data_IF_112488332458
#
_entry.id   IF_112488332458
#
_cell.length_a   1.000
_cell.length_b   1.000
_cell.length_c   1.000
_cell.angle_alpha   90.00
_cell.angle_beta   90.00
_cell.angle_gamma   90.00
#
_symmetry.space_group_name_H-M   'P 1'
#
loop_
_entity.id
_entity.type
_entity.pdbx_description
1 polymer ?
#
# COMPACT_ATOMS: atom_id res chain seq x y z
N UNK A 1 4.32 -12.98 -8.23
CA UNK A 1 4.67 -12.56 -7.12
C UNK A 1 3.81 -11.67 -6.73
N UNK A 2 3.12 -11.65 -5.82
CA UNK A 2 2.55 -10.00 -5.07
C UNK A 2 2.87 -9.33 -4.57
N UNK A 3 3.39 -7.81 -4.39
CA UNK A 3 3.81 -7.17 -3.89
C UNK A 3 3.27 -6.17 -2.84
N UNK A 4 1.99 -6.45 -2.61
CA UNK A 4 1.25 -5.95 -1.19
C UNK A 4 0.42 -7.34 -0.93
N UNK A 5 0.75 -7.64 0.34
CA UNK A 5 0.08 -8.45 1.41
C UNK A 5 -0.80 -8.06 2.49
N UNK A 6 -1.80 -7.10 2.15
CA UNK A 6 -2.48 -6.79 3.48
C UNK A 6 -3.86 -7.53 3.70
N UNK A 7 -4.33 -7.26 5.03
CA UNK A 7 -5.51 -7.80 5.66
C UNK A 7 -7.38 -7.02 4.83
N UNK A 8 -7.11 -5.95 4.38
CA UNK A 8 -7.62 -5.04 3.69
C UNK A 8 -7.54 -4.22 2.68
N UNK A 9 -8.21 -3.59 1.98
CA UNK A 9 -7.59 -2.99 0.36
C UNK A 9 -7.05 -2.10 1.12
N UNK A 10 -5.92 -1.70 -0.30
CA UNK A 10 -5.17 -0.46 0.06
C UNK A 10 -5.15 0.85 0.13
N UNK A 11 -6.36 0.77 -0.37
CA UNK A 11 -7.21 2.05 -0.69
C UNK A 11 -7.87 2.71 1.22
N UNK A 12 -7.86 1.61 1.76
CA UNK A 12 -8.28 1.76 3.25
C UNK A 12 -7.56 2.00 4.11
N UNK A 13 -6.09 2.29 3.30
CA UNK A 13 -4.88 3.13 4.13
C UNK A 13 -4.87 4.34 3.82
N UNK A 14 -5.53 5.06 3.05
CA UNK A 14 -5.12 6.28 2.08
C UNK A 14 -6.00 6.95 3.43
N UNK A 15 -5.28 8.14 3.44
CA UNK A 15 -5.37 9.51 4.50
C UNK A 15 -5.87 10.72 3.28
N UNK A 16 -6.70 11.29 3.06
CA UNK A 16 -7.36 12.41 2.52
C UNK A 16 -7.22 13.38 3.00
N UNK A 17 -7.01 14.66 2.01
CA UNK A 17 -6.73 16.04 2.89
C UNK A 17 -6.98 16.88 1.64
N UNK A 18 -7.67 17.95 2.29
CA UNK A 18 -7.94 19.29 0.95
C UNK A 18 -7.13 20.12 1.52
N UNK A 19 -6.72 21.03 0.69
CA UNK A 19 -5.74 22.33 0.97
C UNK A 19 -7.02 23.18 0.83
N UNK A 20 -6.60 24.65 1.39
CA UNK A 20 -7.92 25.60 1.65
C UNK A 20 -7.81 25.68 -0.17
N UNK A 21 -9.18 26.13 -0.67
CA UNK A 21 -9.45 26.55 -2.16
C UNK A 21 -8.82 28.18 -1.90
N UNK A 22 -8.12 27.94 -3.19
CA UNK A 22 -7.80 29.29 -3.93
C UNK A 22 -8.61 29.91 -5.05
N UNK A 23 -8.27 30.89 -5.20
CA UNK A 23 -9.25 31.55 -6.52
C UNK A 23 -8.85 30.54 -7.67
N UNK A 24 -8.17 29.87 -8.14
CA UNK A 24 -7.49 29.07 -9.02
C UNK A 24 -8.49 27.30 -9.14
N UNK A 25 -8.72 27.01 -7.74
CA UNK A 25 -9.61 25.97 -7.62
C UNK A 25 -8.99 25.07 -6.35
N UNK A 26 -9.20 24.00 -5.78
CA UNK A 26 -8.98 23.31 -4.82
C UNK A 26 -7.82 22.02 -4.91
N UNK A 27 -6.56 22.20 -3.68
CA UNK A 27 -5.77 21.28 -3.69
C UNK A 27 -6.52 19.69 -3.06
N UNK A 28 -6.11 18.94 -3.48
CA UNK A 28 -6.07 17.78 -2.51
C UNK A 28 -5.00 16.80 -2.71
N UNK A 29 -4.98 16.06 -1.39
CA UNK A 29 -3.58 15.18 -1.78
C UNK A 29 -4.51 13.99 -0.95
N UNK A 30 -3.72 12.63 -1.18
CA UNK A 30 -3.93 11.02 -1.02
C UNK A 30 -2.33 10.70 -0.30
N UNK A 31 -2.33 9.98 0.86
CA UNK A 31 -1.34 9.54 1.44
C UNK A 31 -1.28 8.11 2.15
N UNK A 32 -0.04 7.73 1.54
CA UNK A 32 -0.08 6.22 2.72
C UNK A 32 0.57 6.44 3.66
N UNK A 33 0.56 6.51 4.68
CA UNK A 33 1.55 6.48 5.92
C UNK A 33 2.06 4.47 5.96
N UNK A 34 3.14 4.71 5.99
CA UNK A 34 3.88 3.19 6.09
C UNK A 34 4.82 3.29 6.99
N UNK A 35 5.22 2.20 7.71
CA UNK A 35 6.46 1.79 8.47
C UNK A 35 7.53 1.13 8.03
N UNK A 36 8.99 2.11 7.49
CA UNK A 36 10.15 1.47 6.96
C UNK A 36 11.11 1.06 8.73
N UNK A 37 11.19 -0.62 8.98
CA UNK A 37 11.67 -0.79 10.63
C UNK A 37 10.38 0.16 11.29
N UNK A 38 11.35 0.83 12.40
CA UNK A 38 10.95 1.69 12.91
C UNK A 38 10.16 2.97 12.52
N UNK A 39 10.84 3.20 11.63
CA UNK A 39 10.45 4.81 10.88
C UNK A 39 9.12 4.97 10.07
N UNK A 40 8.24 6.05 10.87
CA UNK A 40 6.74 6.02 9.97
C UNK A 40 7.39 7.37 8.78
N UNK A 41 6.89 6.78 7.68
CA UNK A 41 7.31 7.39 6.33
C UNK A 41 5.97 7.46 5.60
N UNK A 42 5.91 8.20 5.06
CA UNK A 42 4.29 8.16 4.17
C UNK A 42 4.99 8.98 2.31
N UNK A 43 3.83 7.72 1.81
CA UNK A 43 4.01 8.29 0.16
C UNK A 43 2.73 9.45 -0.22
N UNK A 44 2.88 10.52 -0.90
CA UNK A 44 1.66 11.43 -1.00
C UNK A 44 1.35 11.71 -2.52
N UNK A 45 0.64 12.11 -3.18
CA UNK A 45 -0.17 12.07 -4.03
C UNK A 45 -0.83 13.59 -4.38
N UNK A 46 -0.60 14.41 -4.89
CA UNK A 46 -1.51 15.82 -5.19
C UNK A 46 -1.96 15.80 -6.55
N UNK A 47 -3.00 16.36 -6.47
CA UNK A 47 -3.56 16.51 -7.31
C UNK A 47 -4.64 18.00 -7.33
N UNK A 48 -5.06 19.02 -8.52
CA UNK A 48 -5.80 20.08 -8.25
C UNK A 48 -6.98 19.68 -9.31
N UNK A 49 -8.10 20.39 -8.78
CA UNK A 49 -9.30 20.60 -9.11
C UNK A 49 -9.88 22.22 -9.71
N UNK A 50 -9.31 22.84 -10.89
CA UNK A 50 -10.34 23.57 -11.24
C UNK A 50 -12.06 24.09 -10.94
N UNK A 51 -12.39 25.27 -10.70
CA UNK A 51 -13.76 25.43 -10.78
C UNK A 51 -14.94 24.52 -11.62
N UNK A 52 -14.15 24.68 -13.32
CA UNK A 52 -14.52 24.29 -14.36
C UNK A 52 -14.89 22.59 -14.11
N UNK A 53 -13.76 22.20 -13.41
CA UNK A 53 -13.19 20.55 -13.37
C UNK A 53 -14.73 20.02 -12.43
N UNK A 54 -14.53 20.80 -11.35
CA UNK A 54 -15.32 20.37 -10.06
C UNK A 54 -17.17 20.32 -10.90
N UNK A 55 -17.35 21.64 -11.61
CA UNK A 55 -18.72 21.70 -12.27
C UNK A 55 -18.91 20.31 -12.95
N UNK A 56 -18.46 19.62 -13.79
CA UNK A 56 -18.20 18.48 -14.76
C UNK A 56 -19.14 17.62 -14.03
N UNK A 57 -19.70 16.77 -15.33
CA UNK A 57 -20.48 15.41 -14.93
C UNK A 57 -21.14 15.53 -13.87
N UNK A 58 -22.25 16.69 -14.29
CA UNK A 58 -23.62 16.73 -13.40
C UNK A 58 -23.19 17.43 -12.24
N UNK A 59 -21.71 18.23 -11.77
CA UNK A 59 -21.70 18.49 -10.29
C UNK A 59 -21.04 17.17 -10.02
N UNK A 60 -20.75 16.22 -10.23
CA UNK A 60 -19.83 14.87 -9.74
C UNK A 60 -18.70 14.97 -9.88
N UNK A 61 -17.57 15.40 -10.49
CA UNK A 61 -16.52 15.96 -11.20
C UNK A 61 -15.64 15.64 -9.79
N UNK A 62 -15.69 16.07 -8.71
CA UNK A 62 -14.75 15.97 -7.83
C UNK A 62 -14.72 14.51 -7.04
N UNK A 63 -16.03 13.64 -7.17
CA UNK A 63 -15.84 12.27 -7.12
C UNK A 63 -15.11 11.57 -8.08
N UNK A 64 -15.64 11.91 -9.43
CA UNK A 64 -14.67 11.48 -10.49
C UNK A 64 -13.50 11.53 -10.76
N UNK A 65 -12.83 12.25 -10.36
CA UNK A 65 -11.27 12.88 -10.14
C UNK A 65 -10.77 12.49 -8.98
N UNK A 66 -11.57 12.45 -7.47
CA UNK A 66 -11.17 11.47 -6.79
C UNK A 66 -10.62 10.01 -7.23
N UNK A 67 -11.59 9.84 -7.53
CA UNK A 67 -11.56 7.67 -8.12
C UNK A 67 -10.42 7.99 -9.31
N UNK A 68 -10.10 8.63 -10.05
CA UNK A 68 -9.50 8.63 -11.14
C UNK A 68 -7.76 8.59 -10.40
N UNK A 69 -7.36 9.52 -9.40
CA UNK A 69 -6.37 9.96 -8.45
C UNK A 69 -6.10 9.07 -7.38
N UNK A 70 -7.07 8.00 -7.25
CA UNK A 70 -6.98 6.85 -6.40
C UNK A 70 -6.48 5.90 -6.87
N UNK A 71 -6.63 5.43 -8.03
CA UNK A 71 -6.43 4.91 -9.50
C UNK A 71 -4.73 4.73 -9.53
N UNK A 72 -4.33 6.26 -9.91
CA UNK A 72 -2.99 6.68 -10.28
C UNK A 72 -2.33 6.88 -9.40
N UNK A 73 -3.01 6.78 -7.56
CA UNK A 73 -1.71 6.43 -6.56
C UNK A 73 -1.35 5.34 -6.19
N UNK A 74 -2.06 4.44 -6.60
CA UNK A 74 -2.45 2.89 -6.57
C UNK A 74 -1.21 2.38 -7.62
N UNK A 75 -1.18 3.20 -8.67
CA UNK A 75 -0.43 2.36 -9.61
C UNK A 75 1.38 2.66 -9.41
N UNK A 76 0.78 3.80 -8.89
CA UNK A 76 2.26 4.57 -8.42
C UNK A 76 3.06 4.08 -6.97
N UNK A 77 2.19 3.33 -6.16
CA UNK A 77 2.34 2.68 -4.99
C UNK A 77 3.33 1.33 -5.61
N UNK A 78 2.37 0.49 -6.55
CA UNK A 78 2.79 -0.66 -7.02
C UNK A 78 4.26 -0.53 -8.07
N UNK A 79 4.27 0.84 -8.91
CA UNK A 79 5.60 1.20 -9.60
C UNK A 79 6.85 1.39 -8.55
N UNK A 80 6.45 1.98 -7.01
CA UNK A 80 7.50 2.27 -6.75
C UNK A 80 8.14 0.76 -5.94
N UNK A 81 7.14 0.38 -5.39
CA UNK A 81 7.51 -0.90 -4.69
C UNK A 81 8.46 -2.42 -5.95
N UNK A 82 8.11 -2.24 -6.70
CA UNK A 82 8.70 -2.86 -7.62
C UNK A 82 9.87 -2.72 -8.23
N UNK A 83 10.16 -0.84 -7.93
CA UNK A 83 11.19 -0.31 -8.20
C UNK A 83 12.16 -0.47 -6.82
N UNK A 84 11.56 -0.51 -5.65
CA UNK A 84 12.58 -0.79 -4.52
C UNK A 84 13.06 -2.14 -4.22
N UNK A 85 12.19 -2.91 -4.84
CA UNK A 85 12.22 -4.38 -4.68
C UNK A 85 11.74 -4.50 -2.57
N UNK A 86 10.52 -3.74 -2.76
CA UNK A 86 9.71 -3.66 -1.25
C UNK A 86 8.70 -4.29 -1.67
N UNK A 87 8.07 -5.21 -0.44
CA UNK A 87 6.42 -5.23 0.02
C UNK A 87 6.10 -4.72 0.74
N UNK A 88 4.71 -4.44 0.14
CA UNK A 88 3.76 -3.90 1.71
C UNK A 88 3.38 -5.32 2.32
N UNK A 89 3.40 -5.28 4.05
CA UNK A 89 2.76 -6.23 4.43
C UNK A 89 1.73 -5.91 5.91
N UNK A 90 1.46 -6.87 6.76
CA UNK A 90 1.02 -6.57 8.29
C UNK A 90 -0.08 -6.27 8.08
N UNK A 91 -0.71 -6.53 8.98
CA UNK A 91 -2.24 -6.81 10.12
C UNK A 91 -2.34 -5.54 10.79
N UNK A 92 -1.32 -4.45 10.78
CA UNK A 92 -1.43 -3.17 11.59
C UNK A 92 -2.66 -2.43 11.43
N UNK A 93 -2.70 -1.35 11.63
CA UNK A 93 -3.57 -0.18 10.98
C UNK A 93 -2.96 0.54 9.80
N UNK A 94 -1.79 0.40 9.90
CA UNK A 94 -0.54 1.05 9.31
C UNK A 94 0.32 -0.24 8.36
N UNK A 95 0.25 -0.10 7.11
CA UNK A 95 1.56 -1.68 6.37
C UNK A 95 2.27 -1.04 6.90
N UNK A 96 3.28 -1.87 6.71
CA UNK A 96 4.86 -1.80 7.07
C UNK A 96 5.27 -2.62 5.40
N UNK A 97 6.68 -2.17 5.78
CA UNK A 97 7.50 -2.27 4.05
C UNK A 97 8.36 -3.29 4.39
N UNK A 98 9.15 -4.01 3.76
CA UNK A 98 10.28 -5.01 3.84
C UNK A 98 10.56 -4.86 2.68
N UNK A 99 12.09 -5.20 2.66
CA UNK A 99 12.49 -5.84 1.35
C UNK A 99 12.33 -6.97 1.44
N UNK A 100 11.94 -7.51 -0.12
CA UNK A 100 11.64 -8.75 -0.86
C UNK A 100 12.91 -9.35 -0.52
N UNK A 101 13.83 -9.53 -0.81
CA UNK A 101 14.93 -10.29 -0.29
C UNK A 101 14.90 -11.23 1.73
N UNK A 102 14.58 -9.87 1.76
CA UNK A 102 14.70 -10.12 3.40
C UNK A 102 13.34 -10.99 4.02
N UNK A 103 11.96 -10.59 2.96
CA UNK A 103 10.42 -11.16 3.14
C UNK A 103 11.27 -13.23 3.19
N UNK A 104 12.18 -14.08 1.88
CA UNK A 104 12.27 -14.96 1.73
C UNK A 104 13.03 -15.54 3.13
N UNK A 105 14.11 -14.65 3.90
CA UNK A 105 14.74 -14.89 4.71
C UNK A 105 13.74 -15.44 6.31
N UNK A 106 12.75 -14.73 6.09
CA UNK A 106 11.73 -14.89 7.37
C UNK A 106 10.52 -15.70 7.73
N UNK A 107 10.42 -16.58 6.45
CA UNK A 107 9.63 -17.53 5.94
C UNK A 107 10.18 -18.64 7.44
N UNK A 108 9.48 -19.02 8.12
CA UNK A 108 9.50 -19.73 9.60
C UNK A 108 10.28 -21.26 9.06
N UNK A 109 11.71 -21.07 10.03
CA UNK A 109 12.21 -22.21 10.03
C UNK A 109 11.17 -23.12 10.19
N UNK A 110 10.41 -24.50 8.89
CA UNK A 110 9.46 -25.22 9.35
C UNK A 110 10.72 -25.93 10.20
N UNK A 111 9.97 -26.66 11.35
CA UNK A 111 10.44 -27.02 12.33
C UNK A 111 10.44 -28.54 11.75
N UNK A 112 11.33 -28.89 11.18
CA UNK A 112 11.38 -30.81 10.63
C UNK A 112 11.55 -31.24 11.62
N UNK A 113 10.45 -31.77 12.66
CA UNK A 113 10.32 -32.62 13.26
C UNK A 113 10.50 -34.13 12.77
N UNK A 114 11.57 -34.88 13.05
CA UNK A 114 12.46 -36.07 12.63
C UNK A 114 11.35 -36.83 13.00
N UNK A 115 10.76 -37.49 12.10
CA UNK A 115 10.14 -38.71 12.28
C UNK A 115 11.12 -39.69 12.49
N UNK A 116 10.34 -40.64 13.78
CA UNK A 116 11.36 -41.36 15.08
C UNK A 116 11.52 -42.78 13.80
N UNK A 117 12.72 -42.84 13.24
CA UNK A 117 12.70 -44.36 12.01
C UNK A 117 12.84 -45.26 13.53
N UNK A 118 11.44 -45.98 13.37
CA UNK A 118 11.71 -47.29 13.89
C UNK A 118 12.52 -48.43 13.50
N UNK A 119 13.98 -48.70 14.15
CA UNK A 119 14.30 -49.78 14.19
C UNK A 119 13.56 -51.22 14.85
N UNK A 120 12.89 -51.57 14.02
CA UNK A 120 12.77 -52.68 14.52
C UNK A 120 13.81 -54.00 13.91
N UNK A 121 14.51 -54.97 14.85
CA UNK A 121 15.40 -55.53 14.43
C UNK A 121 14.90 -56.76 14.12
N UNK A 122 15.49 -57.43 13.36
CA UNK A 122 15.56 -59.10 13.40
C UNK A 122 15.00 -59.89 14.04
N UNK A 123 14.63 -61.13 13.99
CA UNK A 123 14.90 -62.47 14.17
C UNK A 123 14.23 -63.17 13.04
#
# INVERSE_FOLDING_TARGET
MTLIELPRALEDYFAFAETEPTRRGRRFSISLPYFNGERLERLQWWYHVSAVQEQMYDGTGLVVLRVRSIERFRRHIERWLANTDQQLHGDDPIPRVRTRRAAVAELPKAEVIPLPVERAAIA
#
